data_IF_009004237350
#
_entry.id   IF_009004237350
#
_cell.length_a   1.000
_cell.length_b   1.000
_cell.length_c   1.000
_cell.angle_alpha   90.00
_cell.angle_beta   90.00
_cell.angle_gamma   90.00
#
_symmetry.space_group_name_H-M   'P 1'
#
loop_
_entity.id
_entity.type
_entity.pdbx_description
1 polymer ?
#
# COMPACT_ATOMS: atom_id res chain seq x y z
N UNK A 1 -3.12 27.09 -26.99
CA UNK A 1 -3.41 26.59 -25.91
C UNK A 1 -3.58 27.20 -24.62
N UNK A 2 -2.78 28.40 -24.31
CA UNK A 2 -3.09 29.14 -23.60
C UNK A 2 -4.09 30.27 -23.34
N UNK A 3 -4.09 30.73 -25.08
CA UNK A 3 -5.27 31.80 -25.39
C UNK A 3 -6.66 30.78 -24.59
N UNK A 4 -7.02 29.37 -24.81
CA UNK A 4 -8.04 28.67 -24.76
C UNK A 4 -8.11 29.06 -23.02
N UNK A 5 -7.09 28.32 -22.34
CA UNK A 5 -6.96 28.80 -21.11
C UNK A 5 -7.46 29.82 -20.39
N UNK A 6 -7.20 31.07 -21.04
CA UNK A 6 -7.30 32.69 -21.09
C UNK A 6 -8.57 32.82 -20.67
N UNK A 7 -9.33 32.30 -22.02
CA UNK A 7 -10.75 32.34 -22.54
C UNK A 7 -11.65 31.55 -21.32
N UNK A 8 -11.18 30.47 -21.04
CA UNK A 8 -12.10 29.92 -20.33
C UNK A 8 -11.99 30.12 -18.91
N UNK A 9 -11.04 30.57 -18.48
CA UNK A 9 -10.76 31.69 -17.21
C UNK A 9 -11.91 32.94 -16.73
N UNK A 10 -11.64 33.41 -18.22
CA UNK A 10 -12.50 34.67 -17.93
C UNK A 10 -14.37 34.38 -18.34
N UNK A 11 -14.40 32.90 -17.98
CA UNK A 11 -16.11 33.25 -18.48
C UNK A 11 -16.74 33.01 -19.50
N UNK A 12 -15.52 32.94 -20.49
CA UNK A 12 -16.08 33.32 -22.37
C UNK A 12 -16.57 32.21 -22.81
N UNK A 13 -18.32 32.02 -23.06
CA UNK A 13 -19.00 30.69 -23.41
C UNK A 13 -18.26 29.85 -24.57
N UNK A 14 -18.41 28.80 -25.32
CA UNK A 14 -17.51 28.43 -25.89
C UNK A 14 -18.52 29.03 -27.31
N UNK A 15 -19.26 29.24 -27.88
CA UNK A 15 -20.08 29.73 -28.67
C UNK A 15 -19.29 31.36 -29.00
N UNK A 16 -19.02 32.10 -28.03
CA UNK A 16 -17.62 33.02 -27.83
C UNK A 16 -16.59 32.93 -28.48
N UNK A 17 -15.99 31.53 -28.00
CA UNK A 17 -14.70 31.60 -28.17
C UNK A 17 -14.54 30.99 -30.21
N UNK A 18 -15.60 30.19 -30.27
CA UNK A 18 -15.68 29.55 -31.41
C UNK A 18 -15.63 30.65 -32.46
N UNK A 19 -16.65 31.51 -32.30
CA UNK A 19 -16.82 33.04 -33.15
C UNK A 19 -15.68 33.77 -33.05
N UNK A 20 -14.70 33.72 -32.08
CA UNK A 20 -13.61 35.34 -31.61
C UNK A 20 -12.37 34.34 -32.66
N UNK A 21 -12.25 33.06 -32.88
CA UNK A 21 -11.05 32.26 -33.45
C UNK A 21 -11.61 31.48 -34.61
N UNK A 22 -12.90 31.67 -35.17
CA UNK A 22 -13.39 31.24 -36.76
C UNK A 22 -13.08 29.74 -36.13
N UNK A 23 -13.66 28.76 -35.42
CA UNK A 23 -13.54 27.81 -34.78
C UNK A 23 -14.97 27.16 -34.98
N UNK A 24 -15.32 26.03 -35.14
CA UNK A 24 -16.34 25.25 -35.41
C UNK A 24 -16.41 24.76 -33.93
N UNK A 25 -17.89 25.24 -32.92
CA UNK A 25 -18.35 24.77 -31.76
C UNK A 25 -17.82 23.58 -30.69
N UNK A 26 -17.89 22.29 -32.11
CA UNK A 26 -17.09 20.94 -32.04
C UNK A 26 -15.61 20.79 -31.80
N UNK A 27 -14.94 21.57 -32.28
CA UNK A 27 -13.82 22.18 -32.33
C UNK A 27 -13.12 22.33 -30.69
N UNK A 28 -13.78 23.75 -30.70
CA UNK A 28 -13.81 24.24 -29.18
C UNK A 28 -14.30 23.32 -27.83
N UNK A 29 -15.30 22.84 -28.27
CA UNK A 29 -15.31 21.89 -26.69
C UNK A 29 -14.84 20.48 -26.66
N UNK A 30 -14.33 20.21 -28.34
CA UNK A 30 -13.20 19.16 -28.16
C UNK A 30 -11.96 18.98 -27.52
N UNK A 31 -11.40 20.45 -27.71
CA UNK A 31 -10.59 21.18 -26.78
C UNK A 31 -10.24 22.10 -25.30
N UNK A 32 -11.58 21.99 -25.09
CA UNK A 32 -11.76 21.99 -23.92
C UNK A 32 -11.98 21.21 -22.66
N UNK A 33 -12.58 20.14 -23.45
CA UNK A 33 -12.66 18.95 -23.20
C UNK A 33 -11.05 18.47 -22.55
N UNK A 34 -10.18 18.48 -23.49
CA UNK A 34 -9.06 17.80 -23.26
C UNK A 34 -8.00 18.60 -22.30
N UNK A 35 -8.48 19.99 -22.13
CA UNK A 35 -7.92 20.77 -21.37
C UNK A 35 -8.28 20.38 -20.19
N UNK A 36 -9.42 20.30 -19.56
CA UNK A 36 -9.60 20.07 -18.35
C UNK A 36 -9.37 18.54 -17.95
N UNK A 37 -9.07 17.86 -19.07
CA UNK A 37 -8.69 16.28 -18.92
C UNK A 37 -7.27 16.29 -18.67
N UNK A 38 -6.41 17.78 -18.82
CA UNK A 38 -4.67 17.39 -18.67
C UNK A 38 -4.88 18.82 -17.07
N UNK A 39 -6.38 18.72 -16.30
CA UNK A 39 -6.18 18.90 -15.02
C UNK A 39 -6.39 20.37 -14.88
N UNK A 40 -6.94 20.78 -16.05
CA UNK A 40 -7.05 22.66 -15.64
C UNK A 40 -8.20 22.91 -15.25
N UNK A 41 -8.43 23.63 -14.08
CA UNK A 41 -9.38 24.37 -13.35
C UNK A 41 -9.63 25.60 -13.77
N UNK A 42 -11.19 25.76 -14.98
CA UNK A 42 -11.49 26.88 -15.35
C UNK A 42 -11.64 28.12 -14.28
N UNK A 43 -12.28 27.29 -13.40
CA UNK A 43 -12.79 28.75 -12.57
C UNK A 43 -11.51 28.84 -11.34
N UNK A 44 -10.61 28.36 -11.54
CA UNK A 44 -9.87 28.92 -10.15
C UNK A 44 -8.67 29.13 -11.35
N UNK A 45 -8.72 29.42 -12.71
CA UNK A 45 -7.11 29.73 -13.56
C UNK A 45 -5.93 28.75 -13.12
N UNK A 46 -6.12 27.64 -12.97
CA UNK A 46 -5.09 26.29 -12.33
C UNK A 46 -5.12 25.13 -12.81
N UNK A 47 -3.99 24.81 -12.97
CA UNK A 47 -4.16 22.88 -13.17
C UNK A 47 -4.62 22.61 -11.80
N UNK A 48 -5.16 21.70 -11.49
CA UNK A 48 -4.69 20.69 -9.99
C UNK A 48 -3.80 20.16 -10.16
N UNK A 49 -2.89 20.54 -9.19
CA UNK A 49 -1.51 20.27 -8.69
C UNK A 49 -1.88 18.63 -8.77
N UNK A 50 -0.90 17.45 -9.83
CA UNK A 50 -0.76 16.47 -9.56
C UNK A 50 0.26 16.62 -8.54
N UNK A 51 -0.40 16.12 -7.22
CA UNK A 51 0.75 15.53 -6.31
C UNK A 51 1.87 14.79 -6.52
N UNK A 52 2.68 14.74 -6.48
CA UNK A 52 3.69 13.93 -6.53
C UNK A 52 3.69 12.22 -6.08
N UNK A 53 2.52 12.51 -5.02
CA UNK A 53 1.88 11.01 -4.53
C UNK A 53 1.17 10.51 -5.04
N UNK A 54 0.18 11.52 -6.25
CA UNK A 54 -1.29 10.63 -6.63
C UNK A 54 -1.33 11.39 -8.13
N UNK A 55 -0.38 10.82 -9.22
CA UNK A 55 -0.96 10.82 -10.27
C UNK A 55 -1.71 10.78 -10.48
N UNK A 56 -2.64 11.82 -11.51
CA UNK A 56 -3.92 11.56 -12.40
C UNK A 56 -3.86 10.21 -13.22
N UNK A 57 -4.68 8.85 -12.60
CA UNK A 57 -4.57 8.39 -13.98
C UNK A 57 -5.66 8.29 -15.60
N UNK A 58 -6.65 8.83 -15.00
CA UNK A 58 -7.35 9.46 -15.89
C UNK A 58 -8.93 10.76 -15.33
N UNK A 59 -9.41 10.82 -16.06
CA UNK A 59 -10.62 11.57 -15.53
C UNK A 59 -12.20 10.86 -16.00
N UNK A 60 -12.77 10.96 -15.50
CA UNK A 60 -14.45 10.53 -15.62
C UNK A 60 -15.17 11.86 -15.11
N UNK A 61 -15.71 12.70 -16.49
CA UNK A 61 -16.52 13.70 -16.27
C UNK A 61 -18.27 13.25 -16.57
N UNK A 62 -18.88 13.08 -15.38
CA UNK A 62 -20.53 13.37 -15.80
C UNK A 62 -20.86 14.85 -16.40
N UNK A 63 -21.54 14.72 -17.18
CA UNK A 63 -22.33 16.13 -17.79
C UNK A 63 -24.08 15.62 -17.26
N UNK A 64 -24.38 16.30 -16.06
CA UNK A 64 -25.70 16.42 -16.08
C UNK A 64 -26.53 17.56 -17.00
N UNK A 65 -27.42 16.90 -18.10
CA UNK A 65 -28.06 18.12 -18.47
C UNK A 65 -29.04 18.19 -17.63
N UNK A 66 -29.05 19.74 -17.17
CA UNK A 66 -30.45 20.47 -16.72
C UNK A 66 -31.78 20.13 -17.63
N UNK A 67 -32.86 19.48 -17.25
CA UNK A 67 -34.05 19.09 -17.85
C UNK A 67 -34.43 20.99 -19.12
N UNK A 68 -34.65 20.93 -20.24
CA UNK A 68 -35.18 21.56 -21.31
C UNK A 68 -35.63 23.44 -20.91
N UNK A 69 -34.89 24.10 -19.78
CA UNK A 69 -35.35 24.91 -20.11
C UNK A 69 -33.94 26.09 -20.17
N UNK A 70 -32.81 25.56 -19.61
CA UNK A 70 -31.10 26.01 -19.81
C UNK A 70 -30.44 24.77 -20.58
N UNK A 71 -29.99 25.26 -21.72
CA UNK A 71 -29.06 24.50 -22.41
C UNK A 71 -27.73 24.99 -21.52
N UNK A 72 -27.52 26.12 -21.25
CA UNK A 72 -26.17 26.36 -20.90
C UNK A 72 -25.87 26.10 -19.50
N UNK A 73 -26.69 25.46 -18.45
CA UNK A 73 -26.11 25.17 -17.01
C UNK A 73 -25.87 23.83 -16.69
N UNK A 74 -25.40 23.33 -17.42
CA UNK A 74 -24.92 21.63 -17.23
C UNK A 74 -23.78 22.10 -16.20
N UNK A 75 -24.02 21.29 -14.78
CA UNK A 75 -23.09 21.12 -13.52
C UNK A 75 -22.30 19.84 -13.66
N UNK A 76 -21.27 20.05 -14.23
CA UNK A 76 -20.43 19.20 -14.57
C UNK A 76 -19.96 18.05 -13.51
N UNK A 77 -19.94 17.31 -13.29
CA UNK A 77 -19.51 16.48 -11.97
C UNK A 77 -18.54 15.83 -12.46
N UNK A 78 -17.22 16.35 -11.73
CA UNK A 78 -15.98 15.13 -12.49
C UNK A 78 -15.70 14.68 -11.19
N UNK A 79 -15.29 13.00 -11.93
CA UNK A 79 -14.32 12.32 -10.86
C UNK A 79 -13.19 12.35 -11.32
N UNK A 80 -12.07 12.52 -10.46
CA UNK A 80 -10.84 12.92 -10.65
C UNK A 80 -9.99 11.20 -10.12
N UNK A 81 -9.90 9.95 -10.83
CA UNK A 81 -9.29 9.02 -10.44
C UNK A 81 -7.79 8.74 -10.27
N UNK A 82 -7.37 9.10 -9.08
CA UNK A 82 -5.62 8.79 -8.75
C UNK A 82 -5.15 8.03 -8.41
N UNK A 83 -4.41 6.98 -8.82
CA UNK A 83 -3.76 6.02 -8.53
C UNK A 83 -2.38 6.43 -7.83
N UNK A 84 -1.81 5.48 -6.64
CA UNK A 84 -0.66 5.99 -6.27
C UNK A 84 0.44 5.30 -7.21
N UNK A 85 1.56 5.68 -7.48
CA UNK A 85 2.37 5.04 -8.18
C UNK A 85 3.13 4.15 -7.49
N UNK A 86 4.38 3.58 -8.15
CA UNK A 86 5.26 1.72 -7.60
C UNK A 86 6.32 2.61 -6.59
N UNK A 87 6.12 3.52 -6.75
CA UNK A 87 7.34 4.70 -6.16
C UNK A 87 7.01 5.01 -5.16
N UNK A 88 5.52 5.94 -5.08
CA UNK A 88 4.87 6.57 -3.79
C UNK A 88 4.27 4.79 -2.91
N UNK A 89 3.70 4.18 -3.28
CA UNK A 89 3.78 2.82 -1.91
C UNK A 89 4.93 2.22 -1.60
N UNK A 90 5.79 2.37 -2.48
CA UNK A 90 7.53 2.26 -1.54
C UNK A 90 7.78 3.22 -0.70
N UNK A 91 7.56 4.69 -1.02
CA UNK A 91 7.88 5.39 0.00
C UNK A 91 6.66 5.60 1.11
N UNK A 92 5.70 5.02 0.89
CA UNK A 92 4.50 5.13 2.36
C UNK A 92 4.99 3.88 2.93
N UNK A 93 5.57 2.52 2.15
CA UNK A 93 5.69 1.49 2.93
C UNK A 93 7.26 1.80 3.91
N UNK A 94 8.07 2.63 3.27
CA UNK A 94 9.04 2.79 3.56
C UNK A 94 9.01 3.90 5.29
N UNK A 95 8.20 4.84 4.75
CA UNK A 95 7.43 5.53 6.08
C UNK A 95 7.06 4.71 7.24
N UNK A 96 6.21 4.08 6.88
CA UNK A 96 5.41 2.92 8.13
C UNK A 96 6.49 2.09 8.62
N UNK A 97 7.37 1.44 7.77
CA UNK A 97 8.78 0.93 8.50
C UNK A 97 9.47 1.76 9.08
N UNK A 98 10.17 3.03 8.75
CA UNK A 98 11.17 4.24 9.74
C UNK A 98 9.95 4.23 10.90
N UNK A 99 8.84 4.31 10.72
CA UNK A 99 7.99 4.73 12.05
C UNK A 99 7.84 3.03 13.05
N UNK A 100 7.83 2.56 12.40
CA UNK A 100 7.69 1.02 13.21
C UNK A 100 8.92 0.50 13.54
N UNK A 101 9.71 1.02 13.45
CA UNK A 101 11.52 0.11 13.63
C UNK A 101 11.68 1.80 14.74
N UNK A 102 11.27 3.19 14.87
CA UNK A 102 11.81 4.04 16.16
C UNK A 102 11.26 3.52 17.09
N UNK A 103 9.95 2.29 16.87
CA UNK A 103 9.55 2.16 18.12
C UNK A 103 9.50 0.69 18.93
N UNK A 104 10.63 0.46 18.17
CA UNK A 104 11.57 -1.05 18.45
C UNK A 104 12.14 -0.08 19.80
N UNK A 105 11.78 -1.05 21.34
CA UNK A 105 12.59 -0.68 22.18
C UNK A 105 13.76 -1.54 22.13
N UNK A 106 15.00 -1.64 22.21
CA UNK A 106 15.94 -2.09 22.47
C UNK A 106 16.19 -3.38 23.27
N UNK A 107 16.54 -4.43 22.77
CA UNK A 107 16.20 -5.81 23.33
C UNK A 107 17.57 -5.59 25.04
N UNK A 108 16.76 -5.54 26.34
CA UNK A 108 17.77 -5.77 27.26
C UNK A 108 18.71 -5.97 27.30
N UNK A 109 20.27 -5.89 27.20
CA UNK A 109 21.08 -6.69 27.40
C UNK A 109 20.80 -8.11 28.89
N UNK A 110 21.28 -8.89 27.73
CA UNK A 110 21.27 -10.83 28.35
C UNK A 110 22.25 -11.05 29.05
N UNK A 111 22.11 -10.98 30.69
CA UNK A 111 23.07 -11.52 31.13
C UNK A 111 22.72 -12.66 30.97
N UNK A 112 23.66 -13.55 30.67
CA UNK A 112 24.11 -15.40 30.21
C UNK A 112 24.16 -15.93 32.00
N UNK A 113 23.44 -16.87 31.82
CA UNK A 113 23.13 -17.16 32.92
C UNK A 113 23.91 -18.64 33.25
N UNK A 114 25.41 -18.78 32.79
CA UNK A 114 26.73 -20.14 33.07
C UNK A 114 26.17 -21.28 32.92
N UNK A 115 25.43 -22.04 31.82
CA UNK A 115 25.26 -22.83 31.83
C UNK A 115 26.37 -23.09 30.43
N UNK A 116 27.26 -24.79 30.69
CA UNK A 116 28.24 -24.91 29.53
C UNK A 116 27.56 -25.23 28.18
N UNK A 117 28.11 -23.65 27.25
CA UNK A 117 27.86 -23.63 26.39
C UNK A 117 28.96 -24.07 25.48
N UNK A 118 28.38 -24.89 24.04
CA UNK A 118 29.22 -25.36 23.33
C UNK A 118 29.92 -24.67 22.21
N UNK A 119 31.54 -23.93 22.73
CA UNK A 119 31.69 -22.86 21.62
C UNK A 119 31.88 -23.44 20.20
N UNK A 120 31.70 -24.54 20.05
CA UNK A 120 32.66 -25.48 18.97
C UNK A 120 31.05 -25.11 17.63
N UNK A 121 30.21 -25.38 18.61
CA UNK A 121 28.79 -25.30 17.45
C UNK A 121 27.80 -24.14 17.27
N UNK A 122 26.98 -23.83 16.71
CA UNK A 122 26.51 -23.07 16.52
C UNK A 122 24.74 -23.34 15.80
N UNK A 123 23.98 -22.80 16.38
CA UNK A 123 22.40 -23.10 16.20
C UNK A 123 21.87 -21.99 15.26
N UNK A 124 21.03 -23.29 13.82
CA UNK A 124 20.12 -22.64 13.05
C UNK A 124 18.85 -22.89 12.95
N UNK A 125 18.10 -22.03 13.20
CA UNK A 125 16.87 -22.00 13.52
C UNK A 125 16.03 -21.57 12.02
N UNK A 126 15.63 -22.22 11.15
CA UNK A 126 14.94 -22.01 9.86
C UNK A 126 13.58 -21.58 9.95
N UNK A 127 13.33 -20.67 9.37
CA UNK A 127 11.87 -20.14 9.32
C UNK A 127 11.43 -20.10 7.95
N UNK A 128 10.77 -21.25 7.86
CA UNK A 128 9.97 -21.57 6.14
C UNK A 128 8.52 -21.10 6.14
N UNK A 129 8.34 -20.37 5.15
CA UNK A 129 6.93 -19.54 4.66
C UNK A 129 5.72 -19.64 5.90
N UNK A 130 6.06 -18.83 6.90
CA UNK A 130 5.04 -18.33 7.78
C UNK A 130 3.62 -17.70 6.90
N UNK A 131 3.85 -17.26 5.74
CA UNK A 131 2.84 -16.96 5.19
C UNK A 131 2.32 -15.87 6.01
N UNK A 132 2.21 -15.07 6.84
CA UNK A 132 2.03 -13.59 7.43
C UNK A 132 0.92 -12.74 6.75
N UNK A 133 -0.06 -12.78 7.28
CA UNK A 133 -1.45 -12.03 6.59
C UNK A 133 -2.36 -13.08 5.86
N UNK A 134 -2.29 -14.28 5.70
CA UNK A 134 -3.36 -15.30 5.52
C UNK A 134 -4.01 -15.52 6.20
N UNK A 135 -5.59 -15.79 5.36
CA UNK A 135 -6.96 -15.82 6.53
C UNK A 135 -7.41 -17.20 5.47
N UNK A 136 -8.00 -18.20 6.27
CA UNK A 136 -8.26 -19.04 6.10
C UNK A 136 -9.87 -19.03 7.28
N UNK A 137 -11.03 -19.45 6.71
CA UNK A 137 -12.01 -20.00 7.09
C UNK A 137 -12.60 -21.18 7.49
N UNK A 138 -12.68 -21.97 8.58
CA UNK A 138 -12.85 -23.27 8.72
C UNK A 138 -13.94 -23.90 8.23
N UNK A 139 -15.07 -23.27 7.67
CA UNK A 139 -15.98 -23.80 6.68
C UNK A 139 -15.77 -24.83 5.19
N UNK A 140 -14.60 -24.03 5.09
CA UNK A 140 -13.84 -23.99 3.64
C UNK A 140 -12.41 -25.09 3.73
N UNK A 141 -11.63 -24.64 4.91
CA UNK A 141 -10.43 -25.58 5.02
C UNK A 141 -10.33 -26.38 6.50
N UNK A 142 -11.66 -26.72 7.28
CA UNK A 142 -11.48 -27.64 8.50
C UNK A 142 -11.19 -26.31 9.63
N UNK A 143 -10.30 -25.19 9.55
CA UNK A 143 -10.17 -24.58 10.45
C UNK A 143 -10.43 -22.93 10.34
N UNK A 144 -10.00 -22.18 11.31
CA UNK A 144 -10.15 -20.32 11.31
C UNK A 144 -8.26 -20.27 11.06
N UNK A 145 -8.35 -19.24 10.21
CA UNK A 145 -6.38 -18.91 9.89
C UNK A 145 -6.84 -17.43 9.80
N UNK A 146 -5.97 -16.21 11.07
CA UNK A 146 -5.82 -14.97 10.96
C UNK A 146 -4.70 -14.61 11.18
N UNK A 147 -4.54 -12.96 11.74
CA UNK A 147 -3.38 -12.46 12.31
C UNK A 147 -2.72 -12.95 13.82
N UNK A 148 -4.55 -12.92 14.50
CA UNK A 148 -4.47 -13.04 15.76
C UNK A 148 -3.88 -14.77 16.29
N UNK A 149 -4.60 -15.37 15.52
CA UNK A 149 -3.91 -16.84 15.89
C UNK A 149 -2.67 -17.46 15.66
N UNK A 150 -2.07 -16.51 13.93
CA UNK A 150 -0.82 -16.92 13.67
C UNK A 150 -0.07 -16.55 14.62
N UNK A 151 0.19 -15.16 15.40
CA UNK A 151 0.66 -14.47 16.08
C UNK A 151 1.06 -15.44 18.10
N UNK A 152 -0.34 -16.00 18.20
CA UNK A 152 0.03 -17.22 18.86
C UNK A 152 0.45 -18.32 18.79
N UNK A 153 0.11 -19.11 17.82
CA UNK A 153 0.80 -20.28 17.25
C UNK A 153 2.22 -19.80 16.97
N UNK A 154 2.80 -19.10 16.29
CA UNK A 154 3.84 -19.01 15.87
C UNK A 154 4.65 -18.56 17.63
N UNK A 155 4.89 -18.04 18.23
CA UNK A 155 5.03 -18.18 20.02
C UNK A 155 5.46 -19.31 20.15
N UNK A 156 4.25 -19.66 20.53
CA UNK A 156 3.91 -21.26 20.96
C UNK A 156 5.37 -22.04 20.18
N UNK A 157 5.20 -22.05 19.41
CA UNK A 157 6.13 -23.10 18.20
C UNK A 157 7.12 -22.69 18.37
N UNK A 158 7.63 -21.34 18.42
CA UNK A 158 9.13 -20.67 18.57
C UNK A 158 9.59 -21.35 20.08
N UNK A 159 8.46 -20.83 21.15
CA UNK A 159 9.02 -21.52 22.54
C UNK A 159 9.79 -22.87 22.89
N UNK A 160 8.86 -23.54 22.07
CA UNK A 160 9.16 -25.01 21.92
C UNK A 160 10.13 -25.45 21.44
N UNK A 161 10.36 -24.89 20.27
CA UNK A 161 11.68 -24.96 19.08
C UNK A 161 13.10 -24.35 19.81
N UNK A 162 12.70 -23.07 20.40
CA UNK A 162 14.09 -22.78 21.28
C UNK A 162 14.12 -23.60 22.76
N UNK A 163 13.16 -24.66 23.19
CA UNK A 163 13.47 -25.14 24.28
C UNK A 163 14.01 -26.51 24.19
N UNK A 164 14.29 -27.00 22.96
CA UNK A 164 14.62 -28.20 22.10
C UNK A 164 15.97 -28.31 21.50
N UNK A 165 16.08 -26.73 21.07
CA UNK A 165 17.41 -26.45 20.65
C UNK A 165 18.89 -26.25 21.43
N UNK A 166 19.83 -26.66 21.28
CA UNK A 166 20.94 -26.88 22.25
C UNK A 166 21.42 -25.35 22.72
N UNK A 167 22.06 -25.24 23.72
CA UNK A 167 22.64 -23.92 24.14
C UNK A 167 23.97 -23.76 23.30
N UNK A 168 24.52 -23.52 22.47
CA UNK A 168 25.21 -22.60 21.72
C UNK A 168 25.51 -21.34 22.11
N UNK A 169 27.08 -20.95 21.50
CA UNK A 169 27.57 -19.90 21.64
C UNK A 169 26.35 -18.44 21.00
N UNK A 170 26.33 -19.26 19.69
CA UNK A 170 25.53 -18.38 18.55
C UNK A 170 24.28 -19.20 17.68
N UNK A 171 23.33 -18.06 17.50
CA UNK A 171 22.32 -18.55 16.66
C UNK A 171 22.29 -17.84 14.89
N UNK A 172 21.87 -18.44 14.26
CA UNK A 172 21.53 -17.79 12.68
C UNK A 172 20.08 -18.28 12.59
N UNK A 173 19.41 -17.20 12.65
CA UNK A 173 18.07 -17.51 12.42
C UNK A 173 17.74 -17.03 10.86
N UNK A 174 17.38 -17.95 10.13
CA UNK A 174 17.14 -17.91 8.39
C UNK A 174 15.46 -17.88 8.63
N UNK A 175 15.36 -16.77 7.87
CA UNK A 175 13.94 -16.87 6.96
C UNK A 175 14.02 -17.39 5.30
N UNK A 176 13.89 -18.43 5.27
CA UNK A 176 14.05 -19.30 3.73
C UNK A 176 12.70 -18.47 2.70
N UNK A 177 12.20 -17.24 2.83
CA UNK A 177 11.15 -17.17 2.09
C UNK A 177 9.44 -16.99 2.39
N UNK A 178 8.64 -16.70 2.21
CA UNK A 178 7.18 -16.47 1.82
C UNK A 178 7.17 -16.09 3.23
N UNK A 179 7.49 -15.18 3.99
CA UNK A 179 7.14 -14.69 4.98
C UNK A 179 5.91 -13.79 5.41
N UNK A 180 5.78 -13.09 4.18
CA UNK A 180 4.61 -12.46 4.13
C UNK A 180 3.74 -13.54 3.09
N UNK A 181 2.18 -13.22 3.04
CA UNK A 181 1.24 -14.58 2.22
C UNK A 181 1.44 -13.46 1.06
N UNK A 182 1.11 -12.49 0.77
CA UNK A 182 1.10 -11.24 -0.31
C UNK A 182 2.44 -10.94 -0.42
N UNK A 183 3.03 -11.09 -1.58
CA UNK A 183 4.09 -9.86 -2.28
C UNK A 183 4.00 -8.70 -2.62
N UNK A 184 2.78 -8.26 -2.72
CA UNK A 184 2.38 -6.85 -3.15
C UNK A 184 1.28 -6.61 -2.17
N UNK A 185 1.04 -4.88 -2.26
CA UNK A 185 0.22 -4.18 -1.86
C UNK A 185 -1.67 -4.69 -1.83
N UNK A 186 -1.71 -4.86 -3.04
CA UNK A 186 -2.86 -5.61 -4.03
C UNK A 186 -3.50 -6.72 -3.09
N UNK A 187 -2.59 -7.63 -2.74
CA UNK A 187 -3.13 -8.66 -1.94
C UNK A 187 -2.90 -10.02 -3.80
N UNK A 188 -2.12 -9.64 -4.39
CA UNK A 188 -2.13 -11.08 -5.62
C UNK A 188 -0.60 -11.64 -5.76
N UNK A 189 -0.91 -12.57 -6.18
CA UNK A 189 0.50 -13.01 -7.09
C UNK A 189 1.42 -12.58 -7.92
N UNK A 190 2.01 -12.41 -7.73
CA UNK A 190 3.45 -11.60 -8.64
C UNK A 190 3.39 -12.26 -10.21
N UNK A 191 3.25 -13.45 -10.16
CA UNK A 191 3.03 -14.02 -11.73
C UNK A 191 2.05 -14.17 -12.54
N UNK A 192 1.31 -14.27 -11.35
CA UNK A 192 -0.73 -14.92 -12.02
C UNK A 192 -1.67 -14.09 -11.84
N UNK A 193 -1.41 -12.69 -10.90
CA UNK A 193 -2.54 -11.72 -10.36
C UNK A 193 -3.52 -12.65 -9.45
N UNK A 194 -3.23 -13.67 -9.37
CA UNK A 194 -4.38 -14.60 -8.34
C UNK A 194 -4.32 -13.91 -7.11
N UNK A 195 -5.73 -13.51 -6.96
CA UNK A 195 -6.17 -12.71 -5.54
C UNK A 195 -5.78 -13.30 -4.68
N UNK A 196 -5.53 -13.35 -3.00
CA UNK A 196 -5.14 -14.12 -2.36
C UNK A 196 -5.92 -13.31 -0.74
N UNK A 197 -6.22 -14.53 -0.18
CA UNK A 197 -7.37 -14.00 1.15
C UNK A 197 -6.54 -13.95 2.06
N UNK A 198 -6.38 -12.77 2.29
CA UNK A 198 -5.75 -11.61 3.48
C UNK A 198 -6.20 -11.49 4.32
N UNK A 199 -6.00 -11.60 5.97
CA UNK A 199 -6.59 -10.67 6.77
C UNK A 199 -6.44 -9.17 7.36
N UNK A 200 -7.60 -8.37 6.54
CA UNK A 200 -7.24 -7.01 6.19
C UNK A 200 -6.23 -6.25 5.76
N UNK A 201 -5.93 -4.94 6.08
CA UNK A 201 -5.32 -4.49 4.98
C UNK A 201 -3.48 -4.52 5.08
N UNK A 202 -2.99 -3.91 4.49
CA UNK A 202 -1.34 -4.15 3.95
C UNK A 202 -0.75 -3.25 5.15
N UNK A 203 -1.02 -2.47 6.34
CA UNK A 203 -0.55 -2.14 7.06
C UNK A 203 -0.29 -3.17 8.09
N UNK A 204 -1.74 -3.58 8.41
CA UNK A 204 -2.44 -4.62 9.56
C UNK A 204 -1.66 -6.10 9.65
N UNK A 205 -0.96 -6.60 8.65
CA UNK A 205 -0.54 -7.48 8.68
C UNK A 205 0.87 -7.12 8.06
N UNK A 206 1.48 -6.65 7.99
CA UNK A 206 2.94 -5.82 7.93
C UNK A 206 3.44 -5.33 9.10
N UNK A 207 2.51 -4.74 10.27
CA UNK A 207 2.40 -4.45 11.76
C UNK A 207 2.48 -6.04 11.94
N UNK A 208 1.87 -6.51 12.34
CA UNK A 208 2.00 -8.01 12.90
C UNK A 208 3.62 -9.15 12.20
N UNK A 209 3.51 -8.87 10.76
CA UNK A 209 4.36 -10.18 10.78
C UNK A 209 5.82 -9.24 11.26
N UNK A 210 6.20 -7.70 11.48
CA UNK A 210 7.12 -7.40 12.37
C UNK A 210 7.12 -7.45 13.50
N UNK A 211 6.27 -7.54 14.58
CA UNK A 211 5.92 -8.22 15.42
C UNK A 211 6.52 -9.77 16.22
N UNK A 212 6.08 -10.38 15.14
CA UNK A 212 6.43 -11.58 14.75
C UNK A 212 7.83 -11.99 14.90
N UNK A 213 8.76 -10.90 14.01
CA UNK A 213 10.09 -11.09 13.78
C UNK A 213 10.60 -10.83 14.75
N UNK A 214 10.42 -9.57 15.30
CA UNK A 214 10.95 -8.86 16.67
C UNK A 214 10.79 -10.15 17.28
N UNK A 215 9.76 -10.70 17.94
CA UNK A 215 9.76 -11.42 19.26
C UNK A 215 10.15 -12.80 18.80
N UNK A 216 10.55 -13.30 17.39
CA UNK A 216 11.72 -14.46 17.34
C UNK A 216 13.34 -13.89 17.45
N UNK A 217 13.38 -12.87 17.61
CA UNK A 217 14.79 -12.11 17.65
C UNK A 217 14.79 -12.11 18.89
N UNK A 218 14.46 -11.56 20.03
CA UNK A 218 14.15 -11.40 21.51
C UNK A 218 14.37 -12.79 21.99
N UNK A 219 13.41 -13.45 21.56
CA UNK A 219 13.31 -15.30 21.92
C UNK A 219 14.71 -15.79 21.75
N UNK A 220 15.40 -15.51 20.51
CA UNK A 220 16.77 -15.79 20.20
C UNK A 220 17.84 -15.40 21.54
N UNK A 221 17.87 -14.28 21.26
CA UNK A 221 18.76 -13.34 22.50
C UNK A 221 18.56 -13.51 23.28
N UNK A 222 17.60 -13.98 23.98
CA UNK A 222 17.15 -14.36 25.54
C UNK A 222 17.50 -15.50 25.62
N UNK A 223 17.92 -16.65 24.67
CA UNK A 223 18.65 -18.02 25.16
C UNK A 223 20.24 -18.10 24.80
N UNK A 224 20.34 -17.03 23.44
CA UNK A 224 22.21 -17.37 22.90
C UNK A 224 22.63 -15.62 23.09
#
# INVERSE_FOLDING_TARGET
REQLQEEMAAGTTTTQIAKKYDMAVRVVNKRKVKLIATGFDPENDRFHKNTDDHPVSGYSTLVRLKEKEDPTIGRVMEWVKTNRTLASQIDSARVVMESMASEITPCKEVVYSGQAIDKHKFSVIPLGDPHIGLMTWAKEVDHDWDLKIAKRVYRKVFTRLLARSPDTEECVLINTGDFFHADNIGGETSASGHKLDLDGRPSKWLEVGFQIMQMFIEMCLTKY
#
